data_IF_664990604736
#
_entry.id   IF_664990604736
#
_cell.length_a   1.000
_cell.length_b   1.000
_cell.length_c   1.000
_cell.angle_alpha   90.00
_cell.angle_beta   90.00
_cell.angle_gamma   90.00
#
_symmetry.space_group_name_H-M   'P 1'
#
loop_
_entity.id
_entity.type
_entity.pdbx_description
1 polymer ?
#
# COMPACT_ATOMS: atom_id res chain seq x y z
N UNK A 1 1.36 7.24 -23.15
CA UNK A 1 0.55 7.62 -22.29
C UNK A 1 0.49 6.16 -21.02
N UNK A 2 0.43 6.70 -19.74
CA UNK A 2 0.29 5.54 -18.76
C UNK A 2 -1.31 5.71 -18.69
N UNK A 3 -1.41 3.57 -19.44
CA UNK A 3 -2.87 3.47 -19.32
C UNK A 3 -3.25 3.30 -17.94
N UNK A 4 -3.89 3.97 -17.54
CA UNK A 4 -4.76 3.53 -15.65
C UNK A 4 -5.79 2.47 -15.12
N UNK A 5 -5.05 1.69 -14.75
CA UNK A 5 -5.46 0.42 -14.13
C UNK A 5 -5.20 0.98 -12.46
N UNK A 6 -5.63 -0.19 -11.59
CA UNK A 6 -5.40 -0.67 -10.54
C UNK A 6 -5.24 -2.07 -10.28
N UNK A 7 -4.25 -2.32 -9.82
CA UNK A 7 -3.77 -3.48 -9.23
C UNK A 7 -3.07 -4.10 -7.86
N UNK A 8 -2.56 -5.07 -7.45
CA UNK A 8 -2.27 -5.32 -6.16
C UNK A 8 -1.00 -6.09 -6.16
N UNK A 9 -0.21 -6.42 -5.63
CA UNK A 9 0.69 -7.53 -5.41
C UNK A 9 1.53 -7.85 -6.35
N UNK A 10 3.32 -7.95 -6.02
CA UNK A 10 3.76 -8.20 -7.47
C UNK A 10 4.31 -10.04 -6.41
N UNK A 11 4.00 -10.89 -7.55
CA UNK A 11 4.90 -12.43 -7.16
C UNK A 11 5.95 -12.62 -8.29
N UNK A 12 7.03 -12.38 -7.87
CA UNK A 12 8.17 -12.96 -8.81
C UNK A 12 8.69 -14.32 -9.05
N UNK A 13 7.64 -14.88 -8.24
CA UNK A 13 8.25 -16.65 -8.96
C UNK A 13 6.73 -17.09 -9.30
N UNK A 14 5.48 -16.44 -9.61
CA UNK A 14 4.47 -16.53 -10.52
C UNK A 14 4.39 -15.62 -11.21
N UNK A 15 5.10 -15.70 -12.14
CA UNK A 15 5.17 -15.14 -13.52
C UNK A 15 3.60 -14.04 -14.32
N UNK A 16 3.00 -15.32 -14.30
CA UNK A 16 1.65 -15.35 -14.71
C UNK A 16 0.92 -14.85 -14.37
N UNK A 17 0.72 -14.63 -12.99
CA UNK A 17 -0.25 -14.50 -11.67
C UNK A 17 0.27 -13.33 -10.97
N UNK A 18 1.11 -12.85 -11.67
CA UNK A 18 2.08 -11.45 -11.14
C UNK A 18 1.22 -10.13 -9.85
N UNK A 19 0.31 -10.04 -10.63
CA UNK A 19 -0.67 -8.67 -10.52
C UNK A 19 -1.86 -9.05 -10.06
N UNK A 20 -2.56 -9.12 -8.99
CA UNK A 20 -3.95 -9.38 -9.08
C UNK A 20 -4.98 -7.97 -9.39
N UNK A 21 -5.96 -7.75 -10.51
CA UNK A 21 -7.02 -6.42 -10.27
C UNK A 21 -7.73 -6.36 -9.34
N UNK A 22 -8.10 -4.73 -9.20
CA UNK A 22 -8.57 -4.20 -8.08
C UNK A 22 -9.82 -3.68 -8.42
N UNK A 23 -11.09 -3.67 -8.08
CA UNK A 23 -12.05 -2.85 -8.41
C UNK A 23 -11.61 -1.48 -8.24
N UNK A 24 -12.77 -0.51 -9.12
CA UNK A 24 -12.23 0.91 -9.24
C UNK A 24 -13.54 1.58 -9.01
N UNK A 25 -14.05 0.85 -8.03
CA UNK A 25 -15.90 1.89 -8.21
C UNK A 25 -16.80 0.67 -7.17
N UNK A 26 -17.66 1.16 -6.72
CA UNK A 26 -18.78 0.54 -6.33
C UNK A 26 -19.29 -0.31 -7.15
N UNK A 27 -19.61 -0.30 -7.92
CA UNK A 27 -20.17 -1.18 -9.19
C UNK A 27 -19.09 -1.96 -9.49
N UNK A 28 -18.03 -1.71 -9.48
CA UNK A 28 -16.37 -3.20 -10.17
C UNK A 28 -16.60 -3.99 -8.45
N UNK A 29 -16.47 -3.31 -7.48
CA UNK A 29 -16.53 -4.24 -6.33
C UNK A 29 -17.69 -5.22 -6.21
N UNK A 30 -18.77 -4.67 -6.42
CA UNK A 30 -19.98 -5.60 -5.86
C UNK A 30 -20.16 -6.83 -7.54
N UNK A 31 -19.73 -6.06 -8.12
CA UNK A 31 -19.64 -7.31 -9.42
C UNK A 31 -18.70 -8.36 -9.07
N UNK A 32 -17.31 -7.77 -8.63
CA UNK A 32 -16.30 -8.95 -7.76
C UNK A 32 -16.93 -9.62 -6.71
N UNK A 33 -18.32 -9.19 -6.05
CA UNK A 33 -18.57 -9.65 -5.05
C UNK A 33 -17.53 -9.43 -3.48
N UNK A 34 -17.38 -8.37 -3.45
CA UNK A 34 -17.51 -7.65 -2.46
C UNK A 34 -18.50 -6.86 -1.49
N UNK A 35 -18.28 -6.67 -0.61
CA UNK A 35 -18.97 -6.66 0.79
C UNK A 35 -18.60 -5.11 1.17
N UNK A 36 -19.69 -4.14 1.11
CA UNK A 36 -19.64 -2.75 2.08
C UNK A 36 -19.55 -3.87 3.23
N UNK A 37 -18.47 -2.89 4.42
CA UNK A 37 -18.28 -3.45 5.48
C UNK A 37 -18.35 -1.97 6.09
N UNK A 38 -18.41 -1.89 7.46
CA UNK A 38 -18.12 -0.72 8.18
C UNK A 38 -16.59 -0.73 8.86
N UNK A 39 -16.61 0.98 8.47
CA UNK A 39 -15.03 0.88 9.04
C UNK A 39 -13.87 1.19 10.39
N UNK A 40 -13.41 0.77 10.51
CA UNK A 40 -12.79 0.84 11.74
C UNK A 40 -12.48 2.31 12.29
N UNK A 41 -12.07 3.04 11.66
CA UNK A 41 -10.97 4.64 11.96
C UNK A 41 -10.98 5.14 10.42
N UNK A 42 -11.43 6.22 10.80
CA UNK A 42 -10.52 7.47 9.60
C UNK A 42 -10.06 8.24 9.87
N UNK A 43 -9.32 8.97 8.92
CA UNK A 43 -8.39 10.01 9.43
C UNK A 43 -9.27 11.19 9.04
N UNK A 44 -8.97 12.50 9.70
CA UNK A 44 -10.04 13.71 9.56
C UNK A 44 -10.09 13.73 7.79
N UNK A 45 -11.14 14.35 7.43
CA UNK A 45 -12.08 14.21 5.91
C UNK A 45 -12.42 13.13 5.11
N UNK A 46 -11.40 12.08 5.86
CA UNK A 46 -11.83 10.70 5.47
C UNK A 46 -13.02 9.70 5.83
N UNK A 47 -13.32 9.95 6.50
CA UNK A 47 -14.73 9.58 7.66
C UNK A 47 -15.94 9.60 6.07
N UNK A 48 -16.37 9.84 5.40
CA UNK A 48 -17.54 9.47 4.62
C UNK A 48 -16.79 8.57 3.55
N UNK A 49 -15.73 8.17 3.21
CA UNK A 49 -15.23 7.32 2.67
C UNK A 49 -16.20 5.34 3.13
N UNK A 50 -16.86 5.27 1.70
CA UNK A 50 -17.36 3.30 2.03
C UNK A 50 -16.09 3.09 1.81
N UNK A 51 -16.07 1.45 2.76
CA UNK A 51 -15.24 0.43 2.60
C UNK A 51 -15.44 -0.72 1.79
N UNK A 52 -14.95 -1.27 0.96
CA UNK A 52 -15.66 -2.49 0.64
C UNK A 52 -14.36 -3.54 0.33
N UNK A 53 -14.46 -5.03 0.61
CA UNK A 53 -13.65 -6.00 0.56
C UNK A 53 -14.39 -7.24 0.37
N UNK A 54 -13.04 -7.93 -0.71
CA UNK A 54 -13.43 -9.20 -0.51
C UNK A 54 -14.03 -10.62 0.93
N UNK A 55 -15.06 -10.76 0.49
CA UNK A 55 -16.64 -11.30 1.30
C UNK A 55 -15.63 -12.11 2.11
N UNK A 56 -14.71 -12.92 1.94
CA UNK A 56 -13.64 -14.01 3.15
C UNK A 56 -12.43 -13.16 3.16
N UNK A 57 -12.23 -12.29 2.82
CA UNK A 57 -10.38 -11.76 3.68
C UNK A 57 -10.30 -10.08 3.25
N UNK A 58 -10.29 -9.59 4.40
CA UNK A 58 -10.12 -7.85 4.67
C UNK A 58 -8.63 -7.36 4.42
N UNK A 59 -8.21 -8.32 4.35
CA UNK A 59 -6.61 -8.04 3.82
C UNK A 59 -6.30 -6.91 3.65
N UNK A 60 -7.06 -6.43 1.95
CA UNK A 60 -7.11 -5.98 1.26
C UNK A 60 -8.30 -5.05 0.73
N UNK A 61 -9.10 -3.91 1.23
CA UNK A 61 -10.28 -3.19 0.92
C UNK A 61 -9.95 -1.89 -0.03
N UNK A 62 -10.62 -1.69 -0.52
CA UNK A 62 -10.57 -0.33 -1.68
C UNK A 62 -11.52 0.39 -0.82
N UNK A 63 -11.13 2.04 -0.90
CA UNK A 63 -12.30 2.91 0.00
C UNK A 63 -12.76 3.60 -1.22
N UNK A 64 -14.19 4.15 -1.36
CA UNK A 64 -14.88 4.66 -2.70
C UNK A 64 -15.55 5.59 -1.62
N UNK A 65 -15.48 6.74 -3.03
CA UNK A 65 -16.13 8.23 -2.26
C UNK A 65 -17.61 8.54 -2.62
N UNK A 66 -17.73 9.67 -2.93
CA UNK A 66 -18.67 10.45 -3.03
C UNK A 66 -19.54 9.84 -4.66
N UNK A 67 -18.19 10.10 -5.59
CA UNK A 67 -18.29 9.52 -7.30
C UNK A 67 -18.38 8.31 -7.09
N UNK A 68 -18.28 7.46 -6.27
CA UNK A 68 -18.51 5.95 -6.05
C UNK A 68 -17.34 5.10 -6.43
N UNK A 69 -16.28 6.16 -6.97
CA UNK A 69 -14.90 5.66 -7.47
C UNK A 69 -14.03 5.34 -6.72
N UNK A 70 -13.06 4.81 -6.62
CA UNK A 70 -11.33 4.32 -5.59
C UNK A 70 -10.97 5.64 -5.49
N UNK A 71 -11.12 5.69 -3.81
CA UNK A 71 -10.74 6.88 -3.70
C UNK A 71 -9.25 6.26 -2.37
N UNK A 72 -8.90 5.65 -1.98
CA UNK A 72 -7.80 4.61 -1.24
C UNK A 72 -7.72 3.47 -1.37
N UNK A 73 -7.35 2.59 -0.54
CA UNK A 73 -7.31 1.59 -0.02
C UNK A 73 -7.19 1.37 1.52
N UNK A 74 -7.25 0.36 2.44
CA UNK A 74 -6.81 -0.02 3.51
C UNK A 74 -6.26 -1.49 3.68
N UNK A 75 -5.22 -1.49 3.76
CA UNK A 75 -4.29 -2.52 3.98
C UNK A 75 -4.65 -3.14 5.70
N UNK A 76 -4.69 -4.43 5.92
CA UNK A 76 -5.14 -5.05 6.96
C UNK A 76 -4.18 -6.43 7.05
N UNK A 77 -3.27 -6.49 8.26
CA UNK A 77 -2.67 -7.42 8.89
C UNK A 77 -3.29 -7.98 9.85
N UNK A 78 -3.75 -9.64 9.67
CA UNK A 78 -4.39 -10.38 10.91
C UNK A 78 -3.08 -10.41 11.87
N UNK A 79 -4.01 -9.60 13.09
CA UNK A 79 -2.83 -9.93 14.71
C UNK A 79 -2.60 -11.13 14.79
N UNK A 80 -3.79 -12.21 14.66
CA UNK A 80 -3.59 -13.91 14.70
C UNK A 80 -2.47 -13.96 14.30
N UNK A 81 -1.87 -13.79 13.23
CA UNK A 81 -1.08 -14.76 11.87
C UNK A 81 0.09 -13.76 12.10
N UNK A 82 -0.16 -12.46 12.58
CA UNK A 82 1.36 -11.79 12.65
C UNK A 82 2.41 -11.38 13.31
N UNK A 83 3.32 -11.65 13.33
CA UNK A 83 4.67 -11.33 14.53
C UNK A 83 5.07 -10.25 14.36
N UNK A 84 5.33 -9.27 14.44
CA UNK A 84 5.75 -8.45 13.97
C UNK A 84 6.77 -7.70 14.81
N UNK A 85 8.04 -7.13 13.95
CA UNK A 85 9.33 -7.13 14.77
C UNK A 85 9.44 -5.72 15.66
N UNK A 86 8.31 -4.58 15.44
CA UNK A 86 8.71 -3.45 15.77
C UNK A 86 6.70 -2.97 16.31
N UNK A 87 6.67 -1.94 17.42
CA UNK A 87 5.72 -1.57 17.77
C UNK A 87 4.55 -1.25 17.05
N UNK A 88 3.45 -1.55 16.92
CA UNK A 88 2.60 -1.35 15.58
C UNK A 88 1.87 0.01 15.81
N UNK A 89 1.59 0.18 17.04
CA UNK A 89 0.57 1.44 17.32
C UNK A 89 1.82 2.94 17.74
N UNK A 90 3.30 2.74 17.82
CA UNK A 90 4.70 3.83 17.01
C UNK A 90 4.59 3.61 15.38
N UNK A 91 3.88 2.66 14.87
CA UNK A 91 4.19 2.43 13.36
C UNK A 91 2.66 3.48 12.44
N UNK A 92 1.79 3.58 13.74
CA UNK A 92 0.46 4.14 13.57
C UNK A 92 -0.66 3.06 12.64
N UNK A 93 -0.59 2.07 13.12
CA UNK A 93 -1.26 1.05 12.65
C UNK A 93 -2.77 1.38 13.53
N UNK A 94 -3.83 1.38 13.52
CA UNK A 94 -5.15 1.04 13.90
C UNK A 94 -5.65 -0.81 14.54
N UNK A 95 -6.02 -0.67 15.48
CA UNK A 95 -7.01 -2.18 15.40
C UNK A 95 -8.66 -1.99 15.31
N UNK A 96 -8.75 -3.12 14.01
CA UNK A 96 -9.84 -3.20 13.81
C UNK A 96 -10.45 -4.63 13.83
N UNK A 97 -11.64 -5.19 14.41
CA UNK A 97 -12.28 -6.58 14.65
C UNK A 97 -13.39 -6.54 13.97
N UNK A 98 -13.50 -6.75 12.87
CA UNK A 98 -14.85 -6.89 11.74
C UNK A 98 -15.22 -8.37 12.05
N UNK A 99 -16.39 -8.42 11.68
CA UNK A 99 -17.55 -9.89 11.66
C UNK A 99 -16.88 -10.17 9.95
N UNK A 100 -16.10 -11.45 9.81
CA UNK A 100 -15.91 -12.23 8.72
C UNK A 100 -16.29 -13.55 8.82
N UNK A 101 -17.56 -13.87 8.02
CA UNK A 101 -18.23 -14.87 7.50
C UNK A 101 -18.48 -15.33 9.10
N UNK A 102 -19.07 -14.50 10.00
CA UNK A 102 -19.56 -14.71 11.67
C UNK A 102 -18.33 -15.02 12.36
N UNK A 103 -17.22 -15.16 11.80
CA UNK A 103 -16.07 -14.74 13.31
C UNK A 103 -15.45 -13.32 13.10
N UNK A 104 -14.97 -12.52 14.73
CA UNK A 104 -14.70 -11.62 15.07
C UNK A 104 -13.48 -11.82 14.36
N UNK A 105 -12.45 -10.99 13.76
CA UNK A 105 -11.44 -11.19 13.10
C UNK A 105 -10.32 -10.03 13.40
N UNK A 106 -9.30 -10.22 14.48
CA UNK A 106 -8.28 -8.72 14.42
C UNK A 106 -7.64 -8.47 13.84
N UNK A 107 -7.48 -7.15 13.37
CA UNK A 107 -6.71 -6.65 12.24
C UNK A 107 -5.67 -5.19 12.43
N UNK A 108 -4.61 -5.44 12.50
CA UNK A 108 -3.76 -4.43 12.28
C UNK A 108 -4.02 -3.81 10.92
N UNK A 109 -4.21 -2.39 10.94
CA UNK A 109 -5.17 -1.76 9.56
C UNK A 109 -4.19 -0.09 8.63
N UNK A 110 -3.60 0.06 8.01
CA UNK A 110 -2.99 1.22 7.76
C UNK A 110 -4.09 1.91 6.30
N UNK A 111 -4.42 3.04 5.94
CA UNK A 111 -4.82 3.17 4.82
C UNK A 111 -3.99 4.42 4.29
N UNK A 112 -4.04 4.04 2.78
CA UNK A 112 -3.95 5.48 1.78
C UNK A 112 -4.77 5.88 1.05
N UNK A 113 -4.81 7.25 0.29
CA UNK A 113 -5.71 7.86 0.18
C UNK A 113 -5.49 8.53 -1.67
N UNK A 114 -6.42 8.65 -2.41
CA UNK A 114 -5.78 8.97 -3.62
C UNK A 114 -6.27 10.22 -3.99
N UNK A 115 -7.77 10.77 -3.25
CA UNK A 115 -8.29 11.87 -3.42
C UNK A 115 -7.67 13.01 -2.30
N UNK A 116 -8.15 14.21 -2.24
CA UNK A 116 -8.17 15.00 -1.71
C UNK A 116 -8.96 14.73 -0.39
N UNK A 117 -9.19 15.20 0.82
CA UNK A 117 -9.89 14.91 2.32
C UNK A 117 -11.22 16.12 2.06
N UNK A 118 -11.46 16.38 1.23
CA UNK A 118 -12.41 17.20 1.01
C UNK A 118 -13.59 16.91 0.21
N UNK A 119 -14.94 17.05 0.41
CA UNK A 119 -15.99 16.32 -0.60
C UNK A 119 -15.99 17.17 -1.75
N UNK A 120 -16.14 18.05 -1.53
CA UNK A 120 -16.31 19.43 -2.61
C UNK A 120 -15.25 19.06 -3.50
N UNK A 121 -14.00 18.97 -3.45
CA UNK A 121 -12.79 18.65 -4.50
C UNK A 121 -12.77 17.58 -5.20
N UNK A 122 -13.39 16.23 -4.20
CA UNK A 122 -13.48 14.85 -4.69
C UNK A 122 -14.73 14.99 -6.23
N UNK A 123 -15.75 15.74 -5.44
CA UNK A 123 -17.01 15.62 -6.24
C UNK A 123 -17.09 16.25 -7.45
N UNK A 124 -15.61 17.45 -7.36
CA UNK A 124 -15.66 18.28 -8.73
C UNK A 124 -14.33 18.05 -9.70
N UNK A 125 -13.81 16.95 -8.94
CA UNK A 125 -12.71 16.21 -9.57
C UNK A 125 -13.21 15.78 -11.36
N UNK A 126 -12.49 16.17 -12.11
CA UNK A 126 -12.67 15.72 -13.56
C UNK A 126 -12.53 14.19 -13.90
N UNK A 127 -13.63 13.45 -14.06
CA UNK A 127 -13.09 12.37 -15.13
C UNK A 127 -12.27 11.36 -14.33
N UNK A 128 -13.24 10.50 -13.08
CA UNK A 128 -12.47 10.12 -12.27
C UNK A 128 -12.30 8.64 -12.90
N UNK A 129 -12.52 8.33 -14.33
CA UNK A 129 -12.14 7.16 -15.04
C UNK A 129 -10.42 6.88 -15.78
N UNK A 130 -10.00 8.43 -15.57
CA UNK A 130 -8.66 8.47 -16.20
C UNK A 130 -7.71 8.87 -15.75
N UNK A 131 -7.89 8.04 -13.69
CA UNK A 131 -6.66 8.38 -12.72
C UNK A 131 -7.03 7.78 -11.71
N UNK A 132 -6.24 7.26 -11.23
CA UNK A 132 -6.44 6.27 -9.82
C UNK A 132 -6.36 7.50 -8.32
N UNK A 133 -5.09 8.49 -9.20
CA UNK A 133 -4.48 9.61 -8.30
C UNK A 133 -5.42 10.78 -8.86
N UNK A 134 -6.36 11.44 -8.12
CA UNK A 134 -7.46 12.17 -8.40
C UNK A 134 -6.85 13.68 -7.95
N UNK A 135 -5.84 13.90 -7.23
CA UNK A 135 -5.32 15.26 -6.78
C UNK A 135 -3.64 15.02 -7.10
N UNK A 136 -2.78 15.64 -6.80
CA UNK A 136 -1.54 15.81 -7.44
C UNK A 136 -0.19 15.26 -6.12
N UNK A 137 -1.48 14.13 -5.55
CA UNK A 137 -0.53 13.31 -4.32
C UNK A 137 -1.39 12.35 -3.65
N UNK A 138 -0.61 10.97 -3.46
CA UNK A 138 -1.14 10.14 -2.44
C UNK A 138 -1.00 10.44 -0.70
N UNK A 139 -2.05 10.44 -0.08
CA UNK A 139 -2.15 10.66 1.38
C UNK A 139 -1.95 9.43 2.11
N UNK A 140 -0.71 8.91 2.81
CA UNK A 140 -1.01 7.72 3.71
C UNK A 140 -0.59 7.90 5.32
N UNK A 141 -1.23 6.75 5.61
CA UNK A 141 -1.09 6.85 7.56
C UNK A 141 0.37 6.57 7.83
N UNK A 142 0.98 7.64 8.29
CA UNK A 142 2.56 7.59 8.65
C UNK A 142 2.30 6.99 9.94
N UNK A 143 3.58 7.54 10.72
CA UNK A 143 3.83 7.15 12.31
C UNK A 143 2.87 7.94 12.90
N UNK A 144 2.26 7.22 14.11
CA UNK A 144 0.97 7.57 15.09
C UNK A 144 -0.24 7.62 14.42
N UNK A 145 -0.81 9.34 14.45
CA UNK A 145 -1.32 9.60 13.52
C UNK A 145 -1.41 10.34 12.37
N UNK A 146 -0.23 10.30 12.00
CA UNK A 146 0.60 11.57 11.16
C UNK A 146 0.03 11.18 9.81
N UNK A 147 -0.35 11.89 8.68
CA UNK A 147 -0.54 12.14 7.34
C UNK A 147 0.71 12.12 6.75
N UNK A 148 1.15 12.01 5.98
CA UNK A 148 2.39 11.77 4.79
C UNK A 148 1.26 12.16 3.57
N UNK A 149 2.00 12.96 2.18
CA UNK A 149 1.77 13.28 1.61
C UNK A 149 2.77 12.81 0.60
N UNK A 150 2.63 12.18 -0.40
CA UNK A 150 3.84 11.68 -1.62
C UNK A 150 3.38 12.21 -2.64
N UNK A 151 4.29 13.14 -3.17
CA UNK A 151 3.57 13.71 -4.73
C UNK A 151 3.46 12.89 -5.64
N UNK A 152 2.49 13.01 -6.84
CA UNK A 152 2.11 11.89 -7.53
C UNK A 152 3.75 12.65 -8.62
N UNK A 153 4.17 13.40 -8.89
CA UNK A 153 5.13 13.87 -9.89
C UNK A 153 6.59 13.75 -8.93
N UNK A 154 8.06 12.90 -9.05
CA UNK A 154 9.21 12.56 -8.41
C UNK A 154 9.77 14.35 -8.22
N UNK A 155 9.67 14.96 -9.15
CA UNK A 155 10.22 16.66 -8.84
C UNK A 155 10.10 16.64 -7.74
N UNK A 156 8.69 16.57 -7.42
CA UNK A 156 7.83 17.37 -6.34
C UNK A 156 7.46 16.61 -5.10
N UNK A 157 9.01 15.44 -5.37
CA UNK A 157 8.57 14.75 -3.61
C UNK A 157 9.61 15.42 -2.57
N UNK A 158 9.10 15.26 -1.83
CA UNK A 158 10.31 15.83 -0.69
C UNK A 158 11.24 15.14 -0.56
N UNK A 159 12.16 15.73 -0.16
CA UNK A 159 13.71 14.82 -0.09
C UNK A 159 14.08 14.57 0.90
N UNK A 160 13.22 14.16 1.87
CA UNK A 160 13.53 13.18 2.73
C UNK A 160 12.87 11.59 2.57
N UNK A 161 12.63 11.99 1.12
CA UNK A 161 12.38 10.33 0.61
C UNK A 161 13.25 10.17 -0.21
N UNK A 162 14.60 9.02 -0.05
CA UNK A 162 15.55 8.67 -0.62
C UNK A 162 15.21 7.91 -1.42
N UNK A 163 16.42 8.27 -3.01
CA UNK A 163 16.34 7.22 -4.24
C UNK A 163 16.93 5.92 -3.48
N UNK A 164 16.45 4.55 -4.01
CA UNK A 164 16.88 3.58 -4.00
C UNK A 164 16.95 2.86 -5.51
N UNK A 165 16.78 1.29 -5.80
CA UNK A 165 17.12 0.67 -6.42
C UNK A 165 15.88 0.85 -8.07
N UNK A 166 15.58 0.91 -8.55
CA UNK A 166 14.91 0.51 -9.96
C UNK A 166 14.91 -0.78 -10.01
N UNK A 167 13.47 -1.56 -9.84
CA UNK A 167 13.26 -2.86 -10.05
C UNK A 167 12.03 -2.91 -11.62
N UNK A 168 12.79 -3.56 -12.34
CA UNK A 168 11.50 -4.10 -13.53
C UNK A 168 10.45 -4.49 -12.93
N UNK A 169 9.32 -4.01 -13.45
CA UNK A 169 7.71 -3.99 -13.38
C UNK A 169 7.33 -3.70 -11.63
N UNK A 170 8.43 -3.14 -10.88
CA UNK A 170 7.53 -2.21 -9.84
C UNK A 170 8.05 -0.88 -9.67
N UNK A 171 9.17 -0.24 -10.65
CA UNK A 171 9.55 1.20 -10.24
C UNK A 171 11.03 2.09 -9.68
N UNK A 172 11.06 2.82 -9.65
CA UNK A 172 12.43 3.49 -8.97
C UNK A 172 12.04 3.88 -7.24
N UNK A 173 12.49 2.93 -6.64
CA UNK A 173 12.16 2.96 -4.98
C UNK A 173 12.48 4.37 -4.49
N UNK A 174 11.85 4.88 -3.19
CA UNK A 174 12.09 6.09 -2.66
C UNK A 174 11.67 5.35 -1.40
N UNK A 175 12.32 5.43 -0.42
CA UNK A 175 12.07 5.40 1.02
C UNK A 175 12.65 6.56 2.11
N UNK A 176 11.48 6.59 3.16
CA UNK A 176 11.95 7.51 3.62
C UNK A 176 12.69 7.92 4.76
N UNK A 177 13.48 8.40 4.54
CA UNK A 177 14.72 8.92 5.45
C UNK A 177 15.82 8.01 5.58
N UNK A 178 15.41 6.82 4.16
CA UNK A 178 16.72 5.72 4.13
C UNK A 178 18.16 6.29 3.96
N UNK A 179 18.90 5.57 5.34
CA UNK A 179 20.36 5.57 4.99
C UNK A 179 21.13 4.65 5.83
N UNK A 180 22.10 4.21 5.64
CA UNK A 180 22.82 2.75 6.16
C UNK A 180 22.99 2.89 7.30
N UNK A 181 22.96 4.64 7.88
CA UNK A 181 22.81 5.07 9.43
C UNK A 181 21.19 5.07 10.35
N UNK A 182 20.73 4.80 9.40
CA UNK A 182 18.99 5.11 10.25
C UNK A 182 19.28 3.85 11.11
N UNK A 183 18.74 4.18 11.89
CA UNK A 183 18.58 3.52 13.46
C UNK A 183 17.06 2.43 12.93
N UNK A 184 16.78 1.23 13.53
CA UNK A 184 15.56 0.28 12.69
C UNK A 184 14.86 0.37 13.86
N UNK A 185 14.08 1.46 14.25
CA UNK A 185 12.85 1.11 15.31
C UNK A 185 11.64 1.52 14.61
N UNK A 186 10.25 1.08 15.43
CA UNK A 186 8.61 1.86 15.24
C UNK A 186 8.98 3.49 15.03
N UNK A 187 9.87 4.18 15.21
CA UNK A 187 9.30 5.65 14.84
C UNK A 187 10.48 6.09 13.82
N UNK A 188 11.53 5.46 13.42
CA UNK A 188 11.80 5.60 12.64
C UNK A 188 12.18 4.61 10.94
N UNK A 189 11.42 3.81 11.39
CA UNK A 189 11.09 2.45 10.01
C UNK A 189 9.36 3.00 9.54
N UNK A 190 9.80 3.31 8.29
CA UNK A 190 8.31 4.33 7.62
C UNK A 190 8.25 3.10 6.88
N UNK A 191 6.34 2.91 7.06
CA UNK A 191 6.27 1.70 6.23
C UNK A 191 5.73 1.98 4.85
N UNK A 192 5.60 3.19 4.30
CA UNK A 192 5.17 3.36 3.24
C UNK A 192 6.60 3.79 2.44
N UNK A 193 6.58 3.01 0.81
CA UNK A 193 7.50 3.61 0.21
C UNK A 193 7.14 4.26 -1.43
N UNK A 194 7.06 5.27 -2.21
CA UNK A 194 6.84 5.22 -3.55
C UNK A 194 7.70 5.13 -4.43
N UNK A 195 6.79 4.45 -5.57
CA UNK A 195 7.97 3.82 -6.70
C UNK A 195 7.14 4.77 -7.80
N UNK A 196 8.13 5.47 -8.84
CA UNK A 196 8.03 6.67 -10.24
C UNK A 196 8.39 5.10 -11.28
N UNK A 197 7.77 5.76 -12.36
CA UNK A 197 8.18 5.30 -13.69
C UNK A 197 8.10 6.95 -14.41
N UNK A 198 8.95 6.92 -15.53
CA UNK A 198 8.90 8.28 -15.81
C UNK A 198 8.74 9.45 -15.53
N UNK A 199 8.97 9.81 -14.53
CA UNK A 199 8.88 10.89 -12.84
C UNK A 199 7.51 10.94 -12.66
N UNK A 200 6.66 9.90 -12.85
CA UNK A 200 5.15 9.95 -12.38
C UNK A 200 4.85 8.55 -11.76
N UNK A 201 4.15 9.08 -10.18
CA UNK A 201 3.95 7.82 -9.27
C UNK A 201 3.15 6.59 -9.63
N UNK A 202 3.51 5.36 -9.48
CA UNK A 202 3.30 4.44 -10.53
C UNK A 202 2.75 3.46 -9.56
N UNK A 203 3.39 3.08 -7.91
CA UNK A 203 2.74 2.51 -7.15
C UNK A 203 3.15 2.97 -5.94
N UNK A 204 2.43 2.21 -5.03
CA UNK A 204 3.07 2.79 -3.63
C UNK A 204 2.99 1.54 -3.02
N UNK A 205 4.40 1.23 -2.39
CA UNK A 205 4.36 0.02 -1.94
C UNK A 205 4.34 0.01 -0.42
N UNK A 206 3.96 -0.90 0.48
CA UNK A 206 3.66 -0.80 1.97
C UNK A 206 4.47 -1.90 2.82
N UNK A 207 5.36 -1.80 3.65
CA UNK A 207 6.43 -3.04 4.18
C UNK A 207 6.38 -2.24 5.28
N UNK A 208 6.18 -4.03 6.22
CA UNK A 208 6.45 -4.19 7.48
C UNK A 208 7.64 -5.35 7.92
N UNK A 209 8.42 -5.00 8.38
CA UNK A 209 8.84 -5.85 9.12
C UNK A 209 8.47 -7.05 10.01
N UNK A 210 8.69 -8.39 10.00
CA UNK A 210 7.48 -9.27 10.51
C UNK A 210 7.06 -10.46 9.95
N UNK A 211 6.91 -11.45 10.49
CA UNK A 211 6.22 -12.92 9.96
C UNK A 211 4.69 -12.63 9.92
N UNK A 212 4.18 -13.49 8.87
CA UNK A 212 2.71 -13.59 8.34
C UNK A 212 2.42 -15.07 8.16
N UNK A 213 2.15 -15.77 9.22
CA UNK A 213 2.14 -17.01 8.88
C UNK A 213 0.62 -17.45 8.02
N UNK A 214 0.80 -18.22 6.33
CA UNK A 214 -0.73 -18.23 6.02
C UNK A 214 -0.82 -19.72 6.07
N UNK A 215 -2.17 -19.98 6.81
CA UNK A 215 -2.67 -20.93 6.70
C UNK A 215 -2.71 -21.63 5.35
N UNK A 216 -2.62 -23.23 5.50
CA UNK A 216 -2.53 -23.88 5.05
C UNK A 216 -4.46 -24.35 3.77
N UNK A 217 -4.12 -23.45 2.69
CA UNK A 217 -5.25 -23.52 1.86
C UNK A 217 -5.83 -22.20 1.75
N UNK A 218 -5.07 -21.07 2.57
CA UNK A 218 -5.44 -19.75 2.42
C UNK A 218 -4.71 -18.95 1.64
N UNK A 219 -5.45 -17.57 0.33
CA UNK A 219 -4.74 -17.43 0.02
C UNK A 219 -3.54 -16.40 0.72
N UNK A 220 -2.58 -16.40 -0.41
CA UNK A 220 -1.27 -15.73 0.62
C UNK A 220 -1.58 -14.05 -0.77
N UNK A 221 -2.03 -12.89 0.04
CA UNK A 221 -1.87 -11.93 -0.38
C UNK A 221 -0.82 -10.69 -0.49
N UNK A 222 0.37 -11.55 0.38
CA UNK A 222 1.40 -10.29 0.52
C UNK A 222 2.20 -11.18 -0.17
N UNK A 223 3.59 -10.17 -0.09
CA UNK A 223 4.96 -10.20 -0.20
C UNK A 223 5.94 -11.00 0.58
N UNK A 224 6.71 -11.93 0.63
CA UNK A 224 7.32 -12.10 1.30
C UNK A 224 8.93 -11.89 1.00
N UNK A 225 9.43 -10.85 0.28
CA UNK A 225 10.73 -10.83 -0.01
C UNK A 225 12.35 -11.66 0.55
N UNK A 226 12.86 -12.51 0.24
CA UNK A 226 14.30 -12.63 1.36
C UNK A 226 15.10 -11.10 1.66
N UNK A 227 15.55 -11.86 2.41
CA UNK A 227 16.75 -10.70 2.77
C UNK A 227 17.66 -9.98 1.96
N UNK A 228 18.20 -11.59 0.86
CA UNK A 228 18.94 -10.81 -0.57
C UNK A 228 18.03 -10.12 -1.02
N UNK A 229 16.73 -10.03 -1.39
CA UNK A 229 15.88 -9.59 -2.70
C UNK A 229 15.58 -7.60 -2.06
N UNK A 230 15.40 -7.82 -0.67
CA UNK A 230 15.58 -6.69 -0.20
C UNK A 230 16.75 -5.36 -0.13
N UNK A 231 18.07 -6.40 0.01
CA UNK A 231 19.55 -5.63 -0.46
C UNK A 231 19.36 -5.37 -1.62
N UNK A 232 19.09 -5.85 -2.33
CA UNK A 232 18.68 -5.09 -4.25
C UNK A 232 17.72 -4.13 -4.24
N UNK A 233 16.99 -4.21 -3.92
CA UNK A 233 15.97 -2.78 -3.30
C UNK A 233 16.10 -1.88 -3.50
N UNK A 234 16.58 -2.10 -1.78
CA UNK A 234 17.52 -0.85 -0.64
C UNK A 234 18.60 -1.21 -0.39
N UNK A 235 19.76 -0.58 -1.52
CA UNK A 235 21.06 -0.88 -1.36
C UNK A 235 21.63 0.47 -0.25
N UNK A 236 21.20 1.16 0.18
CA UNK A 236 21.45 1.95 0.96
C UNK A 236 20.51 2.23 2.13
N UNK A 237 19.66 1.14 2.81
CA UNK A 237 19.32 0.96 3.62
C UNK A 237 20.52 0.25 4.92
N UNK A 238 19.63 0.80 6.24
CA UNK A 238 21.02 0.16 7.27
C UNK A 238 21.00 -1.39 7.54
N UNK A 239 21.84 -2.17 8.07
CA UNK A 239 22.35 -3.48 7.85
C UNK A 239 20.95 -3.90 9.43
N UNK A 240 20.92 -3.07 10.30
CA UNK A 240 19.91 -3.74 10.89
C UNK A 240 18.48 -4.00 10.40
N UNK A 241 18.07 -3.00 9.26
CA UNK A 241 16.75 -3.13 8.51
C UNK A 241 16.89 -4.92 7.51
N UNK A 242 18.17 -5.04 7.27
CA UNK A 242 18.39 -6.61 6.61
C UNK A 242 18.09 -7.50 7.20
N UNK A 243 18.81 -7.50 8.49
CA UNK A 243 19.00 -8.30 9.58
C UNK A 243 17.85 -8.70 9.87
N UNK A 244 16.31 -7.81 10.60
CA UNK A 244 15.33 -7.95 11.11
C UNK A 244 14.62 -8.73 9.77
N UNK A 245 14.99 -8.80 8.31
CA UNK A 245 13.64 -9.08 7.42
C UNK A 245 15.25 -10.61 7.47
N UNK A 246 16.21 -10.82 7.44
CA UNK A 246 16.57 -11.81 7.44
C UNK A 246 16.43 -12.96 9.28
N UNK A 247 15.95 -12.44 9.86
CA UNK A 247 15.63 -12.98 11.03
C UNK A 247 14.27 -13.11 11.11
N UNK A 248 13.54 -12.36 11.09
CA UNK A 248 11.99 -11.89 11.26
C UNK A 248 11.09 -11.91 10.07
N UNK A 249 11.30 -12.00 8.71
CA UNK A 249 10.62 -12.45 8.02
C UNK A 249 10.12 -10.60 7.30
N UNK A 250 9.73 -10.36 6.42
CA UNK A 250 9.11 -8.97 6.17
C UNK A 250 7.62 -9.56 5.07
N UNK A 251 6.81 -8.74 5.89
CA UNK A 251 5.12 -8.40 4.61
C UNK A 251 5.66 -7.10 3.87
N UNK A 252 5.09 -7.20 2.85
CA UNK A 252 4.55 -6.10 2.24
C UNK A 252 3.95 -5.99 1.10
N UNK A 253 3.48 -4.81 0.34
CA UNK A 253 2.31 -4.95 -0.71
C UNK A 253 2.23 -3.74 -1.57
N UNK A 254 2.71 -3.76 -2.77
CA UNK A 254 2.33 -3.20 -3.93
C UNK A 254 1.21 -2.70 -3.93
N UNK A 255 0.81 -1.15 -4.49
CA UNK A 255 -0.73 -1.09 -5.11
C UNK A 255 -0.31 -0.34 -6.26
N UNK A 256 -0.60 -0.75 -7.22
CA UNK A 256 0.00 -0.20 -8.86
C UNK A 256 -1.43 0.71 -9.17
N UNK A 257 -1.18 2.11 -9.91
CA UNK A 257 -1.80 3.02 -10.30
C UNK A 257 -1.89 2.90 -11.81
N UNK A 258 -1.40 1.75 -12.29
CA UNK A 258 -1.16 1.04 -13.85
C UNK A 258 -1.98 0.10 -14.57
N UNK A 259 -2.28 -0.04 -15.47
CA UNK A 259 -2.61 -1.35 -16.16
C UNK A 259 -1.27 -1.85 -16.82
N UNK A 260 -0.32 -1.30 -16.97
CA UNK A 260 0.60 -2.58 -17.05
C UNK A 260 1.88 -2.56 -16.71
N UNK A 261 1.63 -3.01 -15.48
CA UNK A 261 3.57 -2.95 -14.58
C UNK A 261 4.51 -3.13 -15.19
N UNK A 262 3.81 -4.74 -15.90
CA UNK A 262 5.03 -5.12 -16.82
C UNK A 262 6.03 -4.28 -17.68
N UNK A 263 5.47 -3.35 -18.48
CA UNK A 263 6.19 -1.73 -18.73
C UNK A 263 6.61 -1.02 -18.16
N UNK A 264 6.48 -1.64 -16.41
CA UNK A 264 7.62 -0.29 -15.75
C UNK A 264 9.23 -0.76 -16.11
N UNK A 265 9.83 -0.01 -16.30
CA UNK A 265 11.44 -0.38 -16.87
C UNK A 265 12.14 0.65 -16.58
N UNK A 266 12.18 1.90 -16.02
CA UNK A 266 12.86 3.16 -15.41
C UNK A 266 13.66 3.20 -16.73
N UNK A 267 13.67 3.16 -17.96
CA UNK A 267 14.01 3.65 -19.05
C UNK A 267 14.53 5.08 -18.57
N UNK A 268 13.88 5.61 -18.02
CA UNK A 268 13.98 7.23 -17.98
C UNK A 268 13.76 7.80 -16.65
N UNK A 269 14.40 7.53 -15.48
CA UNK A 269 14.42 8.00 -14.13
C UNK A 269 15.75 8.35 -13.52
#
# INVERSE_FOLDING_TARGET
>A
AFEVGFKRRFDAVNLFNAFKDVPRSNASAAKDKWVNVERPYSAEGFEPLQMWCPADDYSFCILTDETSYAAGVQISVRVDAFTPVYDMDDLGFKNWEPEVNGETIAYYTKAEYFVAPDAETRINYPDPDKTIIRNDYVTVEGFKDQLVKIAKYVKDLDTVFTKQACFLWMGLHYYYNMSEELECSSTTMFTWFPLYDGGELNAIGFMVPGTLTVGRGQADNFEHPPKAAVKLIVPHGPECMYDDVGENGVTTMHVYFTEHPRRITCLFG
#
